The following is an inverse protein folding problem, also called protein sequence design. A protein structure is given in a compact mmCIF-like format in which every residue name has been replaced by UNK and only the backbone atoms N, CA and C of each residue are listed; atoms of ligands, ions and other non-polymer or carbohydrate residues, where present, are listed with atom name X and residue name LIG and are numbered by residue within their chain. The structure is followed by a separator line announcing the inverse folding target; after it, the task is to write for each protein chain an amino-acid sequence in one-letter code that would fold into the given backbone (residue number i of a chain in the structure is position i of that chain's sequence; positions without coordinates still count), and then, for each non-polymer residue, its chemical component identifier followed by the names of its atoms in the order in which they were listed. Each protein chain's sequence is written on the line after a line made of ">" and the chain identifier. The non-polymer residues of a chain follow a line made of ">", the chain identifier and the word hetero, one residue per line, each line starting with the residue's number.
data_IF_263812527534
#
_entry.id   IF_263812527534
#
_cell.length_a   1.000
_cell.length_b   1.000
_cell.length_c   1.000
_cell.angle_alpha   90.00
_cell.angle_beta   90.00
_cell.angle_gamma   90.00
#
_symmetry.space_group_name_H-M   'P 1'
#
loop_
_entity.id
_entity.type
_entity.pdbx_description
1 polymer ?
#
# COMPACT_ATOMS: atom_id res chain seq x y z
N UNK A 1 -7.03 -42.84 -28.88
CA UNK A 1 -5.85 -43.15 -27.11
C UNK A 1 -4.52 -43.23 -27.27
N UNK A 2 -4.15 -43.15 -28.27
CA UNK A 2 -2.38 -42.81 -28.41
C UNK A 2 -1.64 -41.30 -28.16
N UNK A 3 -2.63 -40.27 -28.26
CA UNK A 3 -2.09 -39.14 -27.62
C UNK A 3 -2.22 -38.92 -26.09
N UNK A 4 -2.75 -39.22 -25.46
CA UNK A 4 -2.61 -39.24 -24.27
C UNK A 4 -1.68 -40.02 -23.10
N UNK A 5 -1.27 -41.30 -23.76
CA UNK A 5 0.25 -42.10 -23.46
C UNK A 5 1.30 -40.76 -23.51
N UNK A 6 1.32 -40.22 -24.88
CA UNK A 6 2.78 -38.96 -25.02
C UNK A 6 2.99 -38.03 -24.39
N UNK A 7 1.28 -37.53 -23.45
CA UNK A 7 1.94 -36.65 -22.65
C UNK A 7 2.25 -37.21 -21.04
N UNK A 8 1.85 -37.91 -20.86
CA UNK A 8 2.84 -38.95 -19.73
C UNK A 8 3.73 -39.07 -19.31
N UNK A 9 4.45 -39.68 -20.80
CA UNK A 9 5.64 -39.90 -20.78
C UNK A 9 6.52 -38.92 -20.27
N UNK A 10 6.17 -37.43 -21.55
CA UNK A 10 6.88 -36.17 -21.27
C UNK A 10 6.93 -35.48 -20.10
N UNK A 11 5.55 -35.52 -19.44
CA UNK A 11 5.68 -35.09 -18.19
C UNK A 11 6.31 -35.79 -17.03
N UNK A 12 6.91 -37.02 -16.75
CA UNK A 12 7.68 -38.11 -16.79
C UNK A 12 9.32 -37.62 -16.47
N UNK A 13 9.45 -37.57 -17.53
CA UNK A 13 11.09 -37.46 -18.65
C UNK A 13 11.21 -35.31 -18.08
N UNK A 14 10.58 -34.92 -17.89
CA UNK A 14 10.33 -32.95 -17.41
C UNK A 14 10.35 -33.39 -16.07
N UNK A 15 10.03 -34.07 -15.33
CA UNK A 15 9.89 -33.92 -13.76
C UNK A 15 11.28 -35.00 -13.46
N UNK A 16 11.90 -35.85 -14.26
CA UNK A 16 13.19 -36.26 -14.28
C UNK A 16 14.09 -35.49 -14.06
N UNK A 17 13.95 -34.62 -15.55
CA UNK A 17 15.52 -33.43 -15.57
C UNK A 17 15.32 -32.48 -14.16
N UNK A 18 13.91 -32.28 -14.27
CA UNK A 18 13.81 -31.18 -13.49
C UNK A 18 14.33 -31.42 -11.82
N UNK A 19 14.23 -32.92 -11.82
CA UNK A 19 14.96 -33.39 -10.59
C UNK A 19 16.59 -33.31 -10.62
N UNK A 20 17.15 -33.94 -11.45
CA UNK A 20 18.56 -33.95 -12.14
C UNK A 20 19.09 -32.50 -11.56
N UNK A 21 18.51 -31.62 -12.21
CA UNK A 21 19.06 -29.99 -12.17
C UNK A 21 19.06 -29.50 -10.64
N UNK A 22 18.38 -30.16 -10.02
CA UNK A 22 18.42 -29.60 -7.78
C UNK A 22 19.46 -30.56 -7.44
N UNK A 23 20.28 -31.62 -8.25
CA UNK A 23 21.16 -32.23 -7.69
C UNK A 23 22.37 -32.07 -7.62
N UNK A 24 22.70 -30.94 -8.88
CA UNK A 24 24.08 -30.70 -9.14
C UNK A 24 24.49 -29.67 -8.42
N UNK A 25 23.74 -28.62 -7.65
CA UNK A 25 24.41 -27.39 -6.81
C UNK A 25 24.98 -27.41 -5.49
N UNK A 26 25.15 -28.81 -5.13
CA UNK A 26 25.19 -28.79 -3.83
C UNK A 26 26.98 -29.05 -3.61
N UNK A 27 27.52 -29.07 -5.00
CA UNK A 27 29.24 -29.41 -4.92
C UNK A 27 30.29 -27.79 -5.39
N UNK A 28 30.10 -26.59 -5.25
CA UNK A 28 30.92 -25.44 -5.29
C UNK A 28 31.01 -25.10 -3.96
N UNK A 29 32.03 -25.65 -2.83
CA UNK A 29 32.72 -25.01 -1.80
C UNK A 29 33.59 -23.91 -2.24
N UNK A 30 32.92 -22.99 -1.95
CA UNK A 30 34.19 -21.66 -2.67
C UNK A 30 35.24 -21.20 -1.84
N UNK A 31 36.36 -21.89 -2.23
CA UNK A 31 37.21 -21.66 -1.30
C UNK A 31 38.18 -19.97 -1.75
N UNK A 32 37.74 -18.99 -0.62
CA UNK A 32 38.32 -17.86 -0.67
C UNK A 32 39.42 -18.01 -0.26
N UNK A 33 40.82 -17.79 -1.00
CA UNK A 33 41.97 -17.89 -0.54
C UNK A 33 42.86 -16.53 -0.04
N UNK A 34 43.15 -16.57 1.07
CA UNK A 34 43.99 -15.03 1.34
C UNK A 34 45.41 -14.77 0.67
N UNK A 35 45.59 -14.25 0.05
CA UNK A 35 46.69 -13.69 -0.99
C UNK A 35 47.86 -13.49 -0.37
N UNK A 36 48.47 -13.25 0.49
CA UNK A 36 49.76 -13.06 1.56
C UNK A 36 50.39 -12.24 0.07
N UNK A 37 50.40 -10.67 0.50
CA UNK A 37 52.09 -9.99 -0.04
C UNK A 37 52.96 -8.92 1.35
N UNK A 38 53.79 -9.67 0.71
CA UNK A 38 55.17 -9.25 1.85
C UNK A 38 55.53 -7.61 1.32
N UNK A 39 55.37 -6.77 2.41
CA UNK A 39 56.10 -5.38 1.94
C UNK A 39 56.69 -5.51 3.20
N UNK A 40 58.04 -5.38 3.65
CA UNK A 40 59.40 -5.01 3.95
C UNK A 40 58.95 -4.49 5.52
N UNK A 41 60.26 -4.32 6.61
CA UNK A 41 60.31 -3.65 7.69
C UNK A 41 60.81 -2.35 7.62
N UNK A 42 60.47 -1.23 9.04
CA UNK A 42 61.55 -0.31 8.77
C UNK A 42 60.72 0.56 10.29
N UNK A 43 62.05 1.76 11.14
CA UNK A 43 62.81 0.37 12.32
C UNK A 43 61.88 1.63 13.43
N UNK A 44 62.37 0.49 14.72
CA UNK A 44 62.51 1.04 16.58
C UNK A 44 61.90 2.06 16.54
N UNK A 45 61.07 1.50 18.24
CA UNK A 45 60.68 1.85 18.99
C UNK A 45 61.42 2.98 19.52
N UNK A 46 60.52 4.02 19.84
CA UNK A 46 61.23 5.20 20.77
C UNK A 46 59.74 5.43 22.37
N UNK A 47 60.59 4.96 23.05
CA UNK A 47 60.88 5.38 24.07
C UNK A 47 59.14 5.99 24.68
N UNK A 48 58.19 5.45 25.80
CA UNK A 48 57.41 5.75 27.05
C UNK A 48 57.88 6.78 27.45
N UNK A 49 56.62 7.82 27.59
CA UNK A 49 55.94 8.72 28.46
C UNK A 49 54.62 9.48 28.51
N UNK A 50 54.62 9.31 29.91
CA UNK A 50 53.47 10.17 30.59
C UNK A 50 51.83 9.83 30.16
N UNK A 51 51.17 9.13 30.97
CA UNK A 51 50.20 9.38 31.95
C UNK A 51 49.75 10.60 31.91
N UNK A 52 48.28 11.12 31.44
CA UNK A 52 47.40 11.58 31.60
C UNK A 52 46.09 11.29 31.07
N UNK A 53 45.37 10.85 32.43
CA UNK A 53 43.79 10.70 32.49
C UNK A 53 43.38 11.73 32.26
N UNK A 54 42.72 11.74 30.90
CA UNK A 54 41.63 12.69 30.82
C UNK A 54 39.96 12.04 31.12
N UNK A 55 39.66 12.91 32.62
CA UNK A 55 38.21 12.15 32.54
C UNK A 55 37.26 13.33 31.67
N UNK A 56 36.37 12.04 31.18
CA UNK A 56 35.38 12.78 30.44
C UNK A 56 34.29 13.57 31.62
N UNK A 57 34.90 15.24 31.56
CA UNK A 57 33.89 16.18 31.66
C UNK A 57 32.22 15.75 31.37
N UNK A 58 31.10 15.26 32.00
CA UNK A 58 30.25 15.41 31.31
C UNK A 58 29.70 16.68 31.11
N UNK A 59 29.50 17.03 29.56
CA UNK A 59 28.51 18.25 29.77
C UNK A 59 27.18 18.19 30.28
N UNK A 60 26.92 18.82 31.22
CA UNK A 60 25.30 19.34 31.83
C UNK A 60 25.07 20.23 30.66
N UNK A 61 24.11 19.55 29.95
CA UNK A 61 23.19 19.83 29.01
C UNK A 61 22.25 20.89 29.53
N UNK A 62 22.68 22.17 29.73
CA UNK A 62 21.34 23.18 30.65
C UNK A 62 19.79 23.17 30.15
N UNK A 63 18.90 22.85 31.26
CA UNK A 63 17.37 22.38 30.53
C UNK A 63 17.23 23.40 30.43
N UNK A 64 17.39 23.54 28.58
CA UNK A 64 16.43 24.31 28.21
C UNK A 64 15.05 24.01 28.05
N UNK A 65 14.21 24.94 28.88
CA UNK A 65 12.64 25.36 28.68
C UNK A 65 11.93 25.80 27.59
N UNK A 66 12.15 24.50 26.75
CA UNK A 66 11.44 24.87 25.39
C UNK A 66 9.73 24.84 26.08
N UNK A 67 9.50 26.33 25.91
CA UNK A 67 8.35 27.03 25.73
C UNK A 67 7.78 26.61 24.47
N UNK A 68 6.39 25.57 24.88
CA UNK A 68 5.63 24.86 24.25
C UNK A 68 4.78 26.25 23.30
N UNK A 69 5.36 26.73 21.43
CA UNK A 69 4.15 27.22 21.49
C UNK A 69 3.13 26.92 21.56
N UNK A 70 2.57 28.15 21.98
CA UNK A 70 1.22 28.21 22.12
C UNK A 70 -0.03 27.36 20.94
N UNK A 71 -0.20 26.89 20.67
CA UNK A 71 -1.23 26.64 19.97
C UNK A 71 -1.96 28.04 19.38
N UNK A 72 -2.18 27.87 18.08
CA UNK A 72 -2.57 28.89 17.27
C UNK A 72 -4.03 28.98 17.64
N UNK A 73 -4.97 29.57 18.49
CA UNK A 73 -6.08 29.83 19.25
C UNK A 73 -7.28 29.92 17.56
N UNK A 74 -7.69 28.89 17.40
CA UNK A 74 -8.95 28.69 16.71
C UNK A 74 -10.15 30.45 16.82
N UNK A 75 -9.96 30.79 15.17
CA UNK A 75 -11.04 31.72 15.65
C UNK A 75 -12.25 31.14 15.25
N UNK A 76 -12.72 32.16 16.46
CA UNK A 76 -13.65 32.23 16.96
C UNK A 76 -14.93 31.69 16.04
N UNK A 77 -16.25 30.72 15.86
CA UNK A 77 -17.23 30.89 14.85
C UNK A 77 -18.17 32.18 14.88
N UNK A 78 -18.29 32.71 13.61
CA UNK A 78 -18.88 33.85 13.21
C UNK A 78 -20.36 33.01 12.56
N UNK A 79 -21.48 33.41 12.81
CA UNK A 79 -22.95 33.09 12.51
C UNK A 79 -23.17 32.85 11.01
N UNK A 80 -23.78 31.97 10.57
CA UNK A 80 -24.41 31.53 9.48
C UNK A 80 -25.40 32.72 8.97
N UNK A 81 -25.00 33.18 7.48
CA UNK A 81 -25.55 34.20 6.85
C UNK A 81 -26.23 32.87 5.79
N UNK A 82 -27.39 32.55 5.81
CA UNK A 82 -28.55 32.06 4.63
C UNK A 82 -28.54 32.70 3.51
N UNK A 83 -28.37 32.70 2.26
CA UNK A 83 -28.76 33.39 1.51
C UNK A 83 -30.35 33.49 1.08
N UNK A 84 -30.82 34.67 1.02
CA UNK A 84 -32.17 34.69 1.07
C UNK A 84 -32.74 34.41 -0.34
N UNK A 85 -33.84 33.71 0.03
CA UNK A 85 -35.02 33.57 -1.32
C UNK A 85 -35.33 34.43 -2.52
N UNK A 86 -35.18 34.36 -3.33
CA UNK A 86 -35.59 35.35 -4.67
C UNK A 86 -37.20 34.55 -5.15
N UNK A 87 -38.35 34.96 -4.50
CA UNK A 87 -39.47 34.70 -5.01
C UNK A 87 -40.07 34.93 -6.51
N UNK A 88 -40.93 34.90 -7.63
CA UNK A 88 -41.24 34.14 -8.61
C UNK A 88 -41.69 35.83 -9.87
N UNK A 89 -42.24 35.27 -10.84
CA UNK A 89 -43.31 36.00 -11.65
C UNK A 89 -42.11 36.87 -12.95
N UNK A 90 -42.44 36.47 -14.24
CA UNK A 90 -43.55 36.68 -14.71
C UNK A 90 -43.82 36.16 -15.84
N UNK A 91 -44.63 35.40 -16.79
CA UNK A 91 -45.43 35.37 -18.50
C UNK A 91 -44.99 35.03 -19.33
N UNK A 92 -45.26 33.73 -19.85
CA UNK A 92 -46.43 33.55 -21.02
C UNK A 92 -45.99 34.24 -21.90
N UNK A 93 -45.70 32.83 -23.07
CA UNK A 93 -45.99 32.94 -24.41
C UNK A 93 -46.18 31.59 -24.99
N UNK A 94 -47.84 31.68 -25.52
CA UNK A 94 -48.62 31.54 -26.07
C UNK A 94 -48.55 31.19 -27.53
N UNK A 95 -48.06 30.05 -28.15
CA UNK A 95 -48.86 29.64 -28.99
C UNK A 95 -47.91 28.90 -30.24
N UNK A 96 -48.65 27.56 -30.72
CA UNK A 96 -48.81 27.40 -31.85
C UNK A 96 -47.55 26.01 -32.67
N UNK A 97 -47.15 25.44 -32.67
CA UNK A 97 -47.29 24.36 -33.92
C UNK A 97 -48.03 23.19 -33.49
N UNK A 98 -49.22 22.45 -33.77
CA UNK A 98 -49.43 20.91 -33.49
C UNK A 98 -49.06 20.05 -35.03
N UNK A 99 -47.82 20.08 -34.08
CA UNK A 99 -47.05 18.43 -35.16
C UNK A 99 -47.80 16.97 -34.62
N UNK A 100 -48.37 16.90 -35.68
CA UNK A 100 -49.02 15.36 -35.45
C UNK A 100 -48.49 14.50 -34.97
N UNK A 101 -49.18 13.23 -34.55
CA UNK A 101 -48.29 12.32 -34.00
C UNK A 101 -48.08 11.23 -35.09
N UNK A 102 -46.82 10.93 -35.15
CA UNK A 102 -45.97 10.02 -36.51
C UNK A 102 -46.51 8.54 -35.48
N UNK A 103 -46.96 7.50 -36.76
CA UNK A 103 -47.53 6.35 -36.41
C UNK A 103 -45.73 5.41 -35.99
N UNK A 104 -46.25 4.95 -34.90
CA UNK A 104 -44.96 4.22 -34.18
C UNK A 104 -44.29 3.47 -35.36
N UNK A 105 -43.22 3.34 -35.53
CA UNK A 105 -42.07 2.44 -36.42
C UNK A 105 -42.05 1.39 -35.78
N UNK A 106 -41.66 0.59 -35.77
CA UNK A 106 -41.36 -1.23 -35.52
C UNK A 106 -40.47 -1.15 -34.33
N UNK A 107 -40.97 -1.51 -33.42
CA UNK A 107 -40.41 -2.04 -32.47
C UNK A 107 -38.49 -2.60 -32.65
N UNK A 108 -37.18 -2.22 -32.04
CA UNK A 108 -36.21 -2.89 -32.55
C UNK A 108 -36.48 -4.24 -31.57
N UNK A 109 -36.08 -5.06 -32.56
CA UNK A 109 -35.86 -6.55 -31.98
C UNK A 109 -34.75 -6.74 -31.24
N UNK A 110 -35.67 -7.32 -30.23
CA UNK A 110 -35.03 -8.17 -28.44
C UNK A 110 -33.56 -8.62 -29.41
N UNK A 111 -32.60 -7.64 -29.20
CA UNK A 111 -31.33 -8.30 -28.73
C UNK A 111 -31.31 -9.00 -27.79
N UNK A 112 -30.93 -10.20 -28.35
CA UNK A 112 -30.61 -11.42 -27.08
C UNK A 112 -29.57 -10.91 -26.38
N UNK A 113 -29.66 -10.84 -24.94
CA UNK A 113 -28.89 -10.77 -24.19
C UNK A 113 -28.18 -11.31 -23.68
N UNK A 114 -27.03 -11.32 -24.31
CA UNK A 114 -25.71 -12.39 -23.92
C UNK A 114 -25.65 -12.63 -22.77
N UNK A 115 -25.49 -13.42 -22.13
CA UNK A 115 -25.36 -13.89 -20.25
C UNK A 115 -24.30 -12.55 -20.52
N UNK A 116 -24.63 -11.81 -19.67
CA UNK A 116 -22.90 -11.15 -18.61
C UNK A 116 -22.95 -12.12 -18.12
N UNK A 117 -21.08 -11.38 -18.44
CA UNK A 117 -20.14 -12.41 -17.87
C UNK A 117 -20.64 -12.88 -16.77
N UNK A 118 -19.91 -13.97 -16.12
CA UNK A 118 -20.21 -14.22 -14.73
C UNK A 118 -18.76 -13.70 -13.83
N UNK A 119 -19.21 -12.93 -12.62
CA UNK A 119 -18.67 -11.49 -11.86
C UNK A 119 -17.39 -12.60 -10.84
N UNK A 120 -16.31 -12.87 -11.60
CA UNK A 120 -15.86 -13.38 -10.54
C UNK A 120 -15.66 -12.91 -9.63
N UNK A 121 -15.51 -13.45 -8.05
CA UNK A 121 -15.49 -12.84 -6.77
C UNK A 121 -13.70 -12.12 -7.31
N UNK A 122 -14.22 -10.74 -6.88
CA UNK A 122 -12.64 -10.00 -6.73
C UNK A 122 -12.51 -10.01 -5.02
N UNK A 123 -10.88 -10.19 -5.46
CA UNK A 123 -10.12 -10.26 -3.93
C UNK A 123 -9.17 -9.98 -4.25
N UNK A 124 -8.87 -8.46 -3.52
CA UNK A 124 -7.95 -7.66 -3.45
C UNK A 124 -7.05 -8.26 -2.30
N UNK A 125 -5.71 -7.68 -2.39
CA UNK A 125 -4.89 -8.29 -1.74
C UNK A 125 -3.77 -7.39 -0.97
N UNK A 126 -3.61 -7.34 0.45
CA UNK A 126 -3.27 -6.50 1.38
C UNK A 126 -2.11 -5.94 1.10
N UNK A 127 -1.75 -5.47 1.73
CA UNK A 127 0.28 -4.76 1.35
C UNK A 127 0.51 -4.60 2.81
N UNK A 128 1.72 -4.89 2.88
CA UNK A 128 2.95 -5.16 4.27
C UNK A 128 3.61 -4.14 4.27
N UNK A 129 3.68 -3.77 5.01
CA UNK A 129 4.98 -2.96 5.53
C UNK A 129 6.16 -2.82 6.82
N UNK A 130 7.05 -2.94 6.01
CA UNK A 130 8.46 -3.07 7.50
C UNK A 130 8.13 -1.69 8.65
N UNK A 131 9.07 -2.63 9.68
CA UNK A 131 8.93 -1.93 11.11
C UNK A 131 8.99 -0.49 10.98
N UNK A 132 8.49 0.17 11.38
CA UNK A 132 8.37 2.05 11.72
C UNK A 132 8.59 2.14 10.06
N UNK A 133 7.87 1.58 8.79
CA UNK A 133 7.96 2.67 7.72
C UNK A 133 6.20 2.75 7.27
N UNK A 134 6.22 3.44 6.03
CA UNK A 134 5.00 3.42 5.67
C UNK A 134 5.55 3.98 4.17
N UNK A 135 6.72 3.59 3.45
CA UNK A 135 7.62 3.44 1.66
C UNK A 135 6.55 2.04 1.45
N UNK A 136 6.24 1.88 0.20
CA UNK A 136 5.84 0.97 -0.36
C UNK A 136 7.22 0.17 -1.04
N UNK A 137 7.37 -1.19 -0.92
CA UNK A 137 8.17 -1.85 -1.43
C UNK A 137 8.18 -2.52 -2.76
N UNK A 138 9.10 -3.40 -3.06
CA UNK A 138 8.43 -3.61 -4.78
C UNK A 138 7.73 -4.65 -4.42
N UNK A 139 7.98 -5.28 -3.31
CA UNK A 139 6.58 -6.12 -3.39
C UNK A 139 5.27 -6.13 -3.21
N UNK A 140 5.08 -5.08 -2.66
CA UNK A 140 3.89 -4.57 -2.40
C UNK A 140 3.57 -3.53 -3.53
N UNK A 141 4.32 -3.16 -4.46
CA UNK A 141 4.22 -2.46 -6.04
C UNK A 141 3.47 -3.61 -6.97
N UNK A 142 3.99 -4.72 -6.72
CA UNK A 142 3.29 -5.41 -7.98
C UNK A 142 1.95 -6.29 -6.86
N UNK A 143 1.51 -6.22 -6.09
CA UNK A 143 0.30 -6.09 -5.36
C UNK A 143 -0.18 -5.07 -6.13
N UNK A 144 0.13 -3.82 -6.23
CA UNK A 144 -0.81 -3.19 -6.05
C UNK A 144 -1.11 -2.52 -7.61
N UNK A 145 0.03 -3.02 -8.10
CA UNK A 145 -0.55 -3.34 -9.89
C UNK A 145 -1.68 -4.02 -10.22
N UNK A 146 -1.32 -5.25 -9.18
CA UNK A 146 -2.52 -6.61 -9.48
C UNK A 146 -4.14 -5.39 -9.11
N UNK A 147 -3.99 -5.17 -7.96
CA UNK A 147 -5.13 -4.82 -7.35
C UNK A 147 -5.63 -3.30 -8.40
N UNK A 148 -4.88 -2.84 -8.66
CA UNK A 148 -5.40 -1.99 -9.74
C UNK A 148 -6.25 -2.12 -11.28
N UNK A 149 -5.42 -3.00 -11.77
CA UNK A 149 -5.93 -4.29 -12.72
C UNK A 149 -7.46 -4.64 -12.75
N UNK A 150 -7.61 -4.91 -11.39
CA UNK A 150 -8.96 -5.33 -10.75
C UNK A 150 -9.97 -4.59 -10.65
N UNK A 151 -9.18 -3.27 -9.81
CA UNK A 151 -10.66 -2.32 -9.40
C UNK A 151 -10.64 -1.77 -10.70
N UNK A 152 -9.89 -1.67 -11.95
CA UNK A 152 -10.16 -0.56 -13.30
C UNK A 152 -11.12 -1.30 -13.96
N UNK A 153 -11.67 -2.96 -14.07
CA UNK A 153 -12.49 -3.72 -14.20
C UNK A 153 -14.02 -3.19 -13.69
N UNK A 154 -13.92 -2.74 -12.80
CA UNK A 154 -15.48 -2.33 -11.56
C UNK A 154 -15.58 -0.87 -12.10
N UNK A 155 -16.14 -0.78 -12.96
CA UNK A 155 -16.78 0.90 -12.66
C UNK A 155 -17.48 1.39 -11.67
N UNK A 156 -17.35 2.41 -10.68
CA UNK A 156 -18.22 3.16 -9.97
C UNK A 156 -18.05 2.61 -8.60
N UNK A 157 -17.31 1.83 -8.32
CA UNK A 157 -16.97 1.22 -6.68
C UNK A 157 -16.00 1.95 -5.97
N UNK A 158 -17.16 1.74 -4.71
CA UNK A 158 -16.13 2.82 -3.34
C UNK A 158 -15.07 1.49 -2.80
N UNK A 159 -14.35 2.41 -2.40
CA UNK A 159 -13.12 1.21 -1.83
C UNK A 159 -12.45 1.93 -0.54
N UNK A 160 -11.88 1.51 0.54
CA UNK A 160 -11.91 2.19 1.87
C UNK A 160 -9.95 0.93 2.15
N UNK A 161 -9.28 2.16 2.05
CA UNK A 161 -8.14 1.98 2.74
C UNK A 161 -7.51 1.67 4.52
N UNK A 162 -7.59 0.45 4.85
CA UNK A 162 -7.60 0.39 6.16
C UNK A 162 -6.22 0.09 6.77
N UNK A 163 -5.71 1.63 7.63
CA UNK A 163 -4.42 1.30 7.77
C UNK A 163 -4.02 0.72 9.00
N UNK A 164 -3.17 -0.59 9.27
CA UNK A 164 -2.84 -1.32 10.27
C UNK A 164 -1.27 -1.03 10.97
N UNK A 165 -1.49 -1.23 12.52
CA UNK A 165 0.25 -0.70 12.85
C UNK A 165 0.44 -1.97 13.93
N UNK A 166 1.72 -2.98 14.32
CA UNK A 166 1.72 -3.71 15.26
C UNK A 166 1.30 -2.87 16.88
N UNK A 167 1.71 -3.64 17.35
CA UNK A 167 0.99 -3.39 18.92
C UNK A 167 2.35 -2.34 19.58
N UNK A 168 3.48 -2.04 19.40
CA UNK A 168 4.15 -1.46 20.15
C UNK A 168 4.47 0.20 19.71
N UNK A 169 4.59 0.69 20.92
CA UNK A 169 4.24 2.69 20.73
C UNK A 169 3.26 2.46 21.15
N UNK A 170 3.08 4.58 21.51
CA UNK A 170 1.59 5.09 21.90
C UNK A 170 0.62 4.38 21.05
N UNK A 171 -0.92 4.70 21.23
CA UNK A 171 -1.94 4.59 20.39
C UNK A 171 -2.20 5.88 19.10
N UNK A 172 -1.36 6.97 19.53
CA UNK A 172 -1.57 8.14 18.82
C UNK A 172 -0.96 7.97 17.81
N UNK A 173 0.59 7.38 18.17
CA UNK A 173 1.59 7.70 17.02
C UNK A 173 1.07 6.29 16.11
N UNK A 174 0.65 4.90 16.51
CA UNK A 174 0.25 4.14 15.72
C UNK A 174 -0.74 4.78 14.38
N UNK A 175 -1.63 5.66 15.33
CA UNK A 175 -2.99 6.18 14.36
C UNK A 175 -2.29 6.50 13.39
N UNK A 176 -1.60 7.81 13.56
CA UNK A 176 -0.72 8.80 12.80
C UNK A 176 -0.04 8.06 11.26
N UNK A 177 0.69 6.69 11.71
CA UNK A 177 1.76 5.76 11.22
C UNK A 177 0.45 4.66 10.11
N UNK A 178 -0.60 4.46 11.04
CA UNK A 178 -1.38 3.77 10.35
C UNK A 178 -2.30 4.80 8.66
N UNK A 179 -2.21 5.95 8.93
CA UNK A 179 -2.99 7.01 8.23
C UNK A 179 -2.02 7.28 7.36
N UNK A 180 -0.81 7.46 7.32
CA UNK A 180 0.48 7.32 6.26
C UNK A 180 0.51 6.45 5.58
N UNK A 181 0.46 5.10 6.01
CA UNK A 181 0.43 3.70 5.46
C UNK A 181 -0.86 3.66 4.64
N UNK A 182 -2.00 4.11 4.96
CA UNK A 182 -3.10 4.21 4.11
C UNK A 182 -2.73 5.33 2.42
N UNK A 183 -2.40 6.55 3.33
CA UNK A 183 -1.97 7.64 2.05
C UNK A 183 -1.36 7.22 0.78
N UNK A 184 -0.24 6.21 1.34
CA UNK A 184 0.82 5.89 0.59
C UNK A 184 0.15 5.02 -0.79
N UNK A 185 -0.23 4.27 -0.21
CA UNK A 185 -1.17 3.12 -0.61
C UNK A 185 -2.46 3.70 -1.54
N UNK A 186 -3.14 4.73 -1.04
CA UNK A 186 -3.93 5.32 -2.14
C UNK A 186 -3.30 6.46 -2.96
N UNK A 187 -2.06 6.99 -2.30
CA UNK A 187 -1.29 7.80 -3.69
C UNK A 187 -0.98 7.06 -4.38
N UNK A 188 -0.35 5.59 -4.37
CA UNK A 188 0.05 4.85 -5.54
C UNK A 188 -1.04 4.19 -6.36
N UNK A 189 -2.59 3.72 -5.86
CA UNK A 189 -3.63 3.71 -6.44
C UNK A 189 -3.94 4.72 -7.47
N UNK A 190 -3.81 5.95 -7.17
CA UNK A 190 -4.15 6.87 -7.97
C UNK A 190 -3.32 7.02 -8.85
N UNK A 191 -1.51 6.83 -8.93
CA UNK A 191 -1.01 6.68 -9.89
C UNK A 191 -0.82 6.14 -10.67
N UNK A 192 -1.31 4.87 -10.20
CA UNK A 192 -2.18 3.22 -11.45
C UNK A 192 -3.47 3.93 -12.01
N UNK A 193 -4.42 5.15 -11.86
CA UNK A 193 -5.27 5.48 -12.44
C UNK A 193 -6.81 5.29 -12.08
N UNK A 194 -6.82 4.89 -10.59
CA UNK A 194 -7.88 4.40 -9.33
C UNK A 194 -8.38 5.78 -9.47
N UNK A 195 -9.66 6.44 -10.04
CA UNK A 195 -9.88 7.53 -9.11
C UNK A 195 -10.10 8.30 -8.05
N UNK A 196 -9.58 8.79 -7.61
CA UNK A 196 -9.20 9.28 -5.43
C UNK A 196 -10.13 9.57 -5.17
N UNK A 197 -11.63 9.83 -6.05
CA UNK A 197 -12.99 10.24 -5.30
C UNK A 197 -13.61 8.90 -4.86
N UNK A 198 -13.10 7.51 -5.53
CA UNK A 198 -13.24 6.33 -5.16
C UNK A 198 -12.96 6.08 -3.88
N UNK A 199 -11.82 6.52 -3.08
CA UNK A 199 -10.86 6.15 -2.41
C UNK A 199 -10.77 6.53 -1.12
N UNK A 200 -11.97 6.26 0.23
CA UNK A 200 -11.88 6.85 1.35
C UNK A 200 -10.73 5.90 2.20
N UNK A 201 -9.99 6.73 3.44
CA UNK A 201 -9.24 6.09 4.09
C UNK A 201 -9.48 6.14 5.67
N UNK A 202 -8.80 4.99 6.04
CA UNK A 202 -9.06 5.23 7.74
C UNK A 202 -7.94 4.41 8.44
N UNK A 203 -7.86 4.93 9.55
CA UNK A 203 -6.49 4.06 10.55
C UNK A 203 -7.09 3.73 11.29
N UNK A 204 -6.82 2.86 11.82
CA UNK A 204 -7.38 1.80 12.66
C UNK A 204 -5.50 1.85 13.75
N UNK A 205 -4.89 2.15 13.27
CA UNK A 205 -3.32 1.79 14.27
C UNK A 205 -3.42 0.43 15.07
N UNK A 206 -3.18 0.52 15.86
CA UNK A 206 -3.34 -0.82 16.54
C UNK A 206 -4.77 -1.29 17.32
N UNK A 207 -5.64 -0.86 17.34
CA UNK A 207 -6.72 -0.65 18.01
C UNK A 207 -7.56 -2.07 17.35
N UNK A 208 -7.34 -2.46 15.82
CA UNK A 208 -7.75 -3.68 15.18
C UNK A 208 -6.44 -4.21 14.66
N UNK A 209 -6.11 -5.17 15.82
CA UNK A 209 -5.21 -6.00 15.04
C UNK A 209 -5.15 -7.28 14.67
N UNK A 210 -4.99 -8.33 13.75
CA UNK A 210 -5.49 -9.12 13.25
C UNK A 210 -4.70 -10.61 13.54
N UNK A 211 -3.84 -10.64 13.85
CA UNK A 211 -2.58 -11.38 15.09
C UNK A 211 -2.62 -10.43 16.23
N UNK A 212 -3.48 -11.31 16.92
CA UNK A 212 -3.06 -11.31 18.58
C UNK A 212 -2.39 -11.57 19.05
N UNK A 213 -0.91 -11.72 19.12
CA UNK A 213 0.51 -12.40 19.88
C UNK A 213 1.41 -11.42 19.51
N UNK A 214 2.80 -11.81 20.30
CA UNK A 214 3.59 -11.24 20.72
C UNK A 214 4.67 -11.98 19.04
N UNK A 215 5.54 -11.26 18.50
CA UNK A 215 7.16 -11.89 18.37
C UNK A 215 6.55 -11.40 16.83
N UNK A 216 7.67 -11.58 16.23
CA UNK A 216 7.96 -10.68 14.62
C UNK A 216 6.86 -11.38 13.64
N UNK A 217 6.60 -12.64 13.75
CA UNK A 217 5.23 -13.44 12.87
C UNK A 217 4.01 -12.82 13.25
N UNK A 218 3.82 -12.29 14.05
CA UNK A 218 2.45 -11.91 14.45
C UNK A 218 2.27 -10.61 13.98
N UNK A 219 4.00 -9.17 14.57
CA UNK A 219 3.69 -7.97 14.12
C UNK A 219 3.89 -7.95 12.44
N UNK A 220 4.58 -8.80 11.95
CA UNK A 220 4.54 -8.41 10.12
C UNK A 220 3.06 -8.68 9.61
N UNK A 221 2.29 -9.33 10.13
CA UNK A 221 0.79 -9.50 9.72
C UNK A 221 -0.02 -8.21 9.98
N UNK A 222 0.27 -7.51 11.14
CA UNK A 222 -0.50 -6.39 11.58
C UNK A 222 0.07 -5.18 10.99
N UNK A 223 1.02 -5.17 10.49
CA UNK A 223 1.82 -3.77 9.50
C UNK A 223 1.42 -4.04 8.29
N UNK A 224 0.23 -3.71 8.08
CA UNK A 224 -0.69 -3.75 6.68
C UNK A 224 -1.67 -2.66 6.75
N UNK A 225 -2.00 -2.23 5.22
CA UNK A 225 -2.84 -1.64 4.40
C UNK A 225 -3.83 -2.93 3.98
N UNK A 226 -5.14 -3.17 4.67
CA UNK A 226 -6.18 -3.90 4.09
C UNK A 226 -6.78 -2.81 3.18
N UNK A 227 -7.65 -3.58 2.21
CA UNK A 227 -8.33 -2.78 1.11
C UNK A 227 -9.62 -3.44 1.00
N UNK A 228 -10.70 -2.61 1.49
CA UNK A 228 -12.08 -3.16 1.18
C UNK A 228 -13.09 -2.36 0.36
N UNK A 229 -13.66 -3.39 -0.04
CA UNK A 229 -14.56 -2.66 -1.01
C UNK A 229 -15.85 -2.75 -0.55
N UNK A 230 -16.87 -1.56 -0.85
CA UNK A 230 -18.15 -0.84 -0.27
C UNK A 230 -19.22 -0.90 -1.26
#
# INVERSE_FOLDING_TARGET
>A
MVAQSSYRFLSMLACMLLSLLLVNCASHTITTSVDEETFLPGPTVGTLSSLERIEPEAPMIEEATVELPSLPQQPTEAPVEEPPAEDPMVAETLALLMGTPEPPSPAPMVAAVEPAPAIEPIILTDVYFDFDRYEIGADAMTVLEANASQLNRLNGWKLVIEGHCDERGTAQYNHVLGEQRAQAVKRYLVDLGVPSHLIEMVSYGKDKPFCVGQGESCWQQNRRAHIVLQ
#
